data_IF_804992293802
#
_entry.id   IF_804992293802
#
_cell.length_a   1.000
_cell.length_b   1.000
_cell.length_c   1.000
_cell.angle_alpha   90.00
_cell.angle_beta   90.00
_cell.angle_gamma   90.00
#
_symmetry.space_group_name_H-M   'P 1'
#
loop_
_entity.id
_entity.type
_entity.pdbx_description
1 polymer ?
#
# COMPACT_ATOMS: atom_id res chain seq x y z
N UNK A 1 13.83 -20.52 -36.69
CA UNK A 1 14.09 -20.83 -35.33
C UNK A 1 12.67 -20.33 -35.45
N UNK A 2 11.59 -20.51 -34.58
CA UNK A 2 10.03 -19.53 -34.06
C UNK A 2 10.08 -18.98 -33.26
N UNK A 3 9.84 -17.54 -33.35
CA UNK A 3 9.79 -16.68 -32.61
C UNK A 3 8.55 -16.93 -31.38
N UNK A 4 8.97 -16.82 -30.18
CA UNK A 4 7.69 -17.43 -29.25
C UNK A 4 6.71 -16.01 -29.12
N UNK A 5 5.37 -16.91 -29.15
CA UNK A 5 4.42 -16.15 -29.77
C UNK A 5 4.03 -15.40 -27.95
N UNK A 6 4.12 -14.18 -28.02
CA UNK A 6 3.49 -13.54 -27.24
C UNK A 6 2.31 -12.86 -27.05
N UNK A 7 1.73 -13.42 -25.67
CA UNK A 7 0.22 -12.57 -25.92
C UNK A 7 0.45 -11.35 -25.23
N UNK A 8 -0.30 -10.62 -26.07
CA UNK A 8 -0.13 -8.88 -25.26
C UNK A 8 -0.76 -8.74 -24.00
N UNK A 9 -0.17 -8.23 -23.38
CA UNK A 9 -0.92 -7.59 -21.77
C UNK A 9 -2.47 -7.08 -21.55
N UNK A 10 -3.17 -7.50 -20.45
CA UNK A 10 -4.72 -7.31 -20.69
C UNK A 10 -4.10 -5.57 -20.52
N UNK A 11 -4.81 -4.89 -21.07
CA UNK A 11 -5.65 -3.24 -21.33
C UNK A 11 -6.12 -2.88 -19.93
N UNK A 12 -5.94 -3.45 -18.77
CA UNK A 12 -5.83 -2.82 -17.41
C UNK A 12 -5.19 -2.50 -16.85
N UNK A 13 -3.72 -3.36 -16.82
CA UNK A 13 -2.14 -3.51 -16.48
C UNK A 13 -1.94 -2.54 -17.18
N UNK A 14 -2.24 -1.88 -18.62
CA UNK A 14 -0.91 -1.30 -19.29
C UNK A 14 -1.42 0.19 -18.40
N UNK A 15 -3.14 0.33 -18.43
CA UNK A 15 -3.48 1.69 -18.07
C UNK A 15 -2.90 1.85 -16.58
N UNK A 16 -2.90 1.08 -15.74
CA UNK A 16 -2.25 1.05 -14.63
C UNK A 16 -0.92 1.62 -14.29
N UNK A 17 -0.23 0.89 -15.28
CA UNK A 17 1.00 1.23 -15.77
C UNK A 17 1.61 2.52 -15.98
N UNK A 18 0.64 3.09 -16.98
CA UNK A 18 0.65 4.22 -18.08
C UNK A 18 0.41 5.67 -16.89
N UNK A 19 -0.49 5.13 -15.66
CA UNK A 19 -0.93 6.05 -15.21
C UNK A 19 0.41 6.39 -14.05
N UNK A 20 0.93 5.46 -13.64
CA UNK A 20 1.97 5.22 -13.13
C UNK A 20 3.25 6.81 -13.68
N UNK A 21 3.29 5.89 -15.11
CA UNK A 21 4.37 6.53 -15.51
C UNK A 21 4.09 8.13 -16.03
N UNK A 22 3.23 8.35 -15.98
CA UNK A 22 2.83 9.63 -16.23
C UNK A 22 2.34 10.35 -15.33
N UNK A 23 2.68 10.27 -13.87
CA UNK A 23 3.05 10.99 -12.55
C UNK A 23 4.56 10.35 -11.98
N UNK A 24 5.25 9.27 -12.40
CA UNK A 24 6.64 9.60 -12.23
C UNK A 24 7.46 9.01 -13.92
N UNK A 25 7.87 10.87 -14.35
CA UNK A 25 8.28 10.49 -16.31
C UNK A 25 9.41 9.73 -16.03
N UNK A 26 9.79 8.96 -16.91
CA UNK A 26 10.79 7.59 -16.92
C UNK A 26 12.68 8.27 -16.53
N UNK A 27 12.83 8.44 -15.62
CA UNK A 27 14.15 8.25 -16.08
C UNK A 27 15.19 7.22 -16.63
N UNK A 28 16.20 7.70 -17.94
CA UNK A 28 16.24 6.73 -18.82
C UNK A 28 17.91 6.09 -17.97
N UNK A 29 17.58 6.00 -17.01
CA UNK A 29 18.95 5.42 -16.12
C UNK A 29 18.59 4.31 -16.32
N UNK A 30 20.29 3.05 -15.75
CA UNK A 30 20.03 1.74 -15.77
C UNK A 30 19.95 2.19 -13.95
N UNK A 31 19.87 0.84 -13.51
CA UNK A 31 19.87 0.60 -12.49
C UNK A 31 21.09 0.40 -11.54
N UNK A 32 22.45 0.83 -12.03
CA UNK A 32 23.75 1.24 -12.10
C UNK A 32 23.50 2.57 -12.24
N UNK A 33 23.41 3.45 -13.02
CA UNK A 33 23.21 5.23 -13.04
C UNK A 33 22.62 5.25 -11.81
N UNK A 34 21.63 4.79 -11.24
CA UNK A 34 21.12 5.61 -10.40
C UNK A 34 21.66 5.11 -9.19
N UNK A 35 22.25 3.96 -9.34
CA UNK A 35 23.08 3.41 -8.06
C UNK A 35 24.53 4.84 -7.57
N UNK A 36 25.07 4.97 -8.93
CA UNK A 36 26.48 5.79 -9.03
C UNK A 36 25.81 7.26 -8.89
N UNK A 37 24.31 7.78 -9.28
CA UNK A 37 24.37 8.93 -9.32
C UNK A 37 23.83 9.40 -7.68
N UNK A 38 23.61 8.41 -7.41
CA UNK A 38 22.85 8.65 -6.00
C UNK A 38 23.89 8.56 -4.40
N UNK A 39 25.05 7.60 -5.12
CA UNK A 39 25.95 6.99 -4.61
C UNK A 39 25.28 5.85 -3.46
N UNK A 40 24.50 5.26 -3.71
CA UNK A 40 23.72 3.84 -3.03
C UNK A 40 25.12 2.64 -3.17
N UNK A 41 24.94 2.09 -2.48
CA UNK A 41 26.27 0.76 -2.65
C UNK A 41 24.89 -0.47 -2.86
N UNK A 42 23.35 -0.13 -2.35
CA UNK A 42 22.81 -1.59 -2.82
C UNK A 42 21.20 -0.86 -3.40
N UNK A 43 20.54 -2.08 -3.98
CA UNK A 43 19.25 -1.88 -4.87
C UNK A 43 19.14 -3.37 -3.92
N UNK A 44 17.12 -3.49 -4.51
CA UNK A 44 16.47 -4.65 -4.02
C UNK A 44 15.59 -3.80 -3.26
N UNK A 45 14.81 -4.75 -2.21
CA UNK A 45 13.67 -4.69 -1.60
C UNK A 45 13.92 -5.24 -0.22
N UNK A 46 13.02 -4.43 0.49
CA UNK A 46 12.99 -4.60 2.17
C UNK A 46 11.71 -5.68 2.06
N UNK A 47 11.40 -6.79 2.64
CA UNK A 47 10.52 -7.98 2.74
C UNK A 47 9.75 -8.02 4.02
N UNK A 48 8.92 -7.69 4.48
CA UNK A 48 8.58 -8.33 6.08
C UNK A 48 7.67 -9.40 5.74
N UNK A 49 7.51 -10.41 6.73
CA UNK A 49 7.12 -11.81 6.74
C UNK A 49 6.47 -11.24 8.15
N UNK A 50 4.89 -11.32 7.48
CA UNK A 50 3.55 -10.52 8.27
C UNK A 50 2.49 -12.38 8.87
N UNK A 51 3.43 -13.03 8.41
CA UNK A 51 2.23 -14.93 8.47
C UNK A 51 4.32 -15.76 9.02
N UNK A 52 3.59 -16.72 10.19
CA UNK A 52 4.62 -17.47 9.97
C UNK A 52 3.59 -18.98 10.17
N UNK A 53 2.01 -19.02 9.64
CA UNK A 53 1.48 -19.92 9.26
C UNK A 53 1.96 -21.03 8.85
N UNK A 54 3.04 -21.04 7.57
CA UNK A 54 3.40 -22.10 6.68
C UNK A 54 4.69 -21.72 6.24
N UNK A 55 5.73 -22.37 7.24
CA UNK A 55 7.20 -22.00 6.42
C UNK A 55 7.59 -22.87 4.99
N UNK A 56 6.71 -23.88 4.86
CA UNK A 56 6.98 -24.35 3.35
C UNK A 56 6.65 -23.08 2.32
N UNK A 57 5.37 -22.39 2.43
CA UNK A 57 4.44 -21.56 1.68
C UNK A 57 5.53 -20.78 1.31
N UNK A 58 6.06 -20.19 2.77
CA UNK A 58 7.08 -19.36 2.93
C UNK A 58 8.33 -19.14 2.09
N UNK A 59 8.84 -20.30 2.18
CA UNK A 59 10.30 -20.28 1.58
C UNK A 59 10.27 -20.55 0.24
N UNK A 60 9.10 -21.29 -0.43
CA UNK A 60 7.93 -21.55 -2.00
C UNK A 60 8.48 -19.32 -2.40
N UNK A 61 7.40 -18.98 -1.56
CA UNK A 61 7.98 -17.08 -1.90
C UNK A 61 8.66 -16.56 -1.63
N UNK A 62 9.78 -16.58 -1.33
CA UNK A 62 11.18 -16.31 -1.18
C UNK A 62 11.67 -17.11 -2.34
N UNK A 63 11.93 -18.40 -2.76
CA UNK A 63 12.61 -19.08 -3.67
C UNK A 63 11.74 -18.49 -5.18
N UNK A 64 10.51 -18.32 -5.55
CA UNK A 64 10.27 -17.60 -6.62
C UNK A 64 10.47 -15.80 -6.98
N UNK A 65 10.59 -15.15 -5.75
CA UNK A 65 10.73 -13.50 -6.00
C UNK A 65 11.96 -13.74 -6.05
N UNK A 66 13.04 -14.28 -5.83
CA UNK A 66 14.64 -14.14 -6.04
C UNK A 66 14.60 -15.06 -7.64
N UNK A 67 14.13 -15.43 -7.78
CA UNK A 67 13.99 -16.95 -8.64
C UNK A 67 13.52 -15.59 -10.27
N UNK A 68 12.27 -14.97 -10.33
CA UNK A 68 12.31 -14.16 -11.34
C UNK A 68 13.04 -12.97 -11.41
N UNK A 69 13.70 -12.41 -10.17
CA UNK A 69 14.47 -11.39 -9.86
C UNK A 69 15.72 -11.35 -10.93
N UNK A 70 16.23 -12.72 -10.81
CA UNK A 70 17.34 -13.70 -11.42
C UNK A 70 17.03 -13.82 -12.95
N UNK A 71 16.28 -14.55 -13.07
CA UNK A 71 15.96 -14.48 -14.79
C UNK A 71 15.40 -12.95 -15.37
N UNK A 72 15.21 -12.01 -14.88
CA UNK A 72 14.86 -10.62 -15.04
C UNK A 72 16.39 -10.06 -15.43
N UNK A 73 17.03 -10.36 -14.14
CA UNK A 73 18.69 -9.53 -14.53
C UNK A 73 19.74 -10.59 -15.34
N UNK A 74 19.37 -11.88 -15.85
CA UNK A 74 19.71 -12.95 -17.02
C UNK A 74 19.28 -12.02 -18.21
N UNK A 75 18.20 -12.19 -18.53
CA UNK A 75 17.34 -11.91 -19.54
C UNK A 75 17.45 -9.79 -19.92
N UNK A 76 17.94 -9.41 -19.31
CA UNK A 76 18.07 -8.02 -19.59
C UNK A 76 19.49 -7.62 -19.19
N UNK A 77 20.38 -8.59 -19.46
CA UNK A 77 22.03 -8.54 -19.44
C UNK A 77 22.27 -7.25 -18.59
N UNK A 78 21.80 -7.25 -17.22
CA UNK A 78 22.15 -6.04 -16.52
C UNK A 78 22.99 -7.26 -15.18
N UNK A 79 24.05 -7.48 -15.45
CA UNK A 79 24.97 -8.60 -15.03
C UNK A 79 25.10 -8.05 -13.47
N UNK A 80 25.52 -6.40 -13.48
CA UNK A 80 25.86 -5.44 -12.33
C UNK A 80 24.94 -5.52 -11.91
N UNK A 81 23.63 -5.49 -12.14
CA UNK A 81 22.50 -5.28 -10.94
C UNK A 81 22.45 -6.27 -9.84
N UNK A 82 22.96 -7.96 -10.67
CA UNK A 82 22.70 -8.50 -9.69
C UNK A 82 23.32 -9.08 -8.37
N UNK A 83 24.71 -7.98 -8.58
CA UNK A 83 25.31 -8.30 -7.54
C UNK A 83 24.94 -7.39 -6.60
N UNK A 84 24.57 -6.60 -6.73
CA UNK A 84 23.84 -4.62 -6.13
C UNK A 84 22.48 -5.64 -5.56
N UNK A 85 21.58 -6.04 -6.28
CA UNK A 85 20.38 -6.21 -5.81
C UNK A 85 20.53 -7.29 -4.45
N UNK A 86 19.37 -6.82 -3.22
CA UNK A 86 19.74 -6.91 -2.11
C UNK A 86 18.59 -6.92 -1.31
N UNK A 87 18.24 -8.78 -1.09
CA UNK A 87 16.64 -9.05 0.01
C UNK A 87 17.39 -8.59 1.20
N UNK A 88 16.57 -7.92 1.60
CA UNK A 88 16.77 -7.60 2.70
C UNK A 88 15.25 -8.29 3.88
N UNK A 89 14.82 -9.33 3.89
CA UNK A 89 14.02 -10.22 4.83
C UNK A 89 13.94 -9.98 6.24
N UNK A 90 13.09 -9.12 6.94
CA UNK A 90 12.60 -8.57 8.55
C UNK A 90 11.56 -9.59 8.67
N UNK A 91 11.74 -10.50 9.80
CA UNK A 91 11.39 -11.74 10.54
C UNK A 91 11.63 -11.25 12.05
N UNK A 92 10.51 -11.36 12.55
CA UNK A 92 10.41 -11.32 13.80
C UNK A 92 8.81 -11.62 13.96
N UNK A 93 8.52 -12.85 14.63
CA UNK A 93 6.99 -13.20 14.79
C UNK A 93 6.87 -13.14 15.81
N UNK A 94 7.40 -12.34 17.09
CA UNK A 94 6.50 -11.73 17.94
C UNK A 94 6.17 -10.85 18.03
N UNK A 95 6.64 -9.61 16.73
CA UNK A 95 6.00 -8.47 16.65
C UNK A 95 5.39 -8.52 15.02
N UNK A 96 5.86 -9.44 14.30
CA UNK A 96 5.06 -9.03 12.97
C UNK A 96 4.22 -10.11 12.34
N UNK A 97 3.39 -10.87 13.20
CA UNK A 97 2.69 -11.99 13.19
C UNK A 97 1.22 -11.50 13.43
N UNK A 98 0.84 -11.55 11.94
CA UNK A 98 -0.39 -10.84 11.86
C UNK A 98 -0.37 -9.49 12.18
N UNK A 99 0.39 -8.77 11.62
CA UNK A 99 1.23 -7.27 11.89
C UNK A 99 0.38 -6.69 10.33
N UNK A 100 -0.43 -5.05 10.59
CA UNK A 100 -0.81 -4.63 9.23
C UNK A 100 0.10 -4.17 8.41
N UNK A 101 -0.29 -2.96 7.53
CA UNK A 101 0.76 -2.48 6.62
C UNK A 101 0.97 -1.14 7.49
N UNK A 102 -0.23 -0.61 8.15
CA UNK A 102 0.33 0.55 8.85
C UNK A 102 1.74 0.27 9.53
N UNK A 103 1.29 -0.68 10.76
CA UNK A 103 2.74 -1.45 11.49
C UNK A 103 4.02 -1.62 11.03
N UNK A 104 3.96 -2.33 9.77
CA UNK A 104 4.69 -2.25 8.96
C UNK A 104 5.74 -1.30 8.32
N UNK A 105 4.77 -0.05 7.59
CA UNK A 105 4.62 0.82 7.00
C UNK A 105 5.61 1.80 8.38
N UNK A 106 5.52 2.00 9.37
CA UNK A 106 6.35 2.70 10.46
C UNK A 106 7.67 1.46 10.55
N UNK A 107 7.69 0.20 10.74
CA UNK A 107 8.89 -0.14 10.73
C UNK A 107 9.60 0.37 9.80
N UNK A 108 9.34 0.31 8.24
CA UNK A 108 9.75 0.18 7.36
C UNK A 108 10.49 1.63 7.53
N UNK A 109 9.78 2.58 7.87
CA UNK A 109 10.41 4.07 8.02
C UNK A 109 11.37 4.12 9.40
N UNK A 110 11.30 3.34 10.06
CA UNK A 110 12.08 3.04 11.51
C UNK A 110 13.68 2.60 11.16
N UNK A 111 13.40 1.30 9.98
CA UNK A 111 14.32 0.72 9.18
C UNK A 111 15.48 1.91 8.50
N UNK A 112 14.44 2.62 7.54
CA UNK A 112 15.22 3.50 6.79
C UNK A 112 15.98 4.12 7.26
N UNK A 113 15.32 5.49 8.50
CA UNK A 113 15.92 6.23 9.31
C UNK A 113 16.67 6.28 10.30
N UNK A 114 16.74 4.93 10.69
CA UNK A 114 17.35 4.46 12.46
C UNK A 114 17.78 3.78 12.18
N UNK A 115 17.38 2.83 11.44
CA UNK A 115 18.38 0.92 11.07
C UNK A 115 19.45 1.23 10.52
N UNK A 116 19.23 -0.31 9.94
CA UNK A 116 20.23 -0.58 8.67
C UNK A 116 20.67 0.30 7.40
N UNK A 117 19.24 0.07 7.11
CA UNK A 117 18.79 1.67 6.08
C UNK A 117 19.47 3.02 5.89
N UNK A 118 19.38 3.51 6.73
CA UNK A 118 20.20 4.32 7.67
C UNK A 118 21.79 4.87 7.50
N UNK A 119 22.32 3.58 7.57
CA UNK A 119 23.81 3.43 7.27
C UNK A 119 23.91 3.13 5.92
N UNK A 120 23.19 2.68 5.35
CA UNK A 120 23.65 2.35 3.84
C UNK A 120 23.16 3.66 2.86
N UNK A 121 22.01 4.66 3.25
CA UNK A 121 22.23 5.83 2.88
C UNK A 121 22.92 6.83 3.26
N UNK A 122 24.13 6.75 4.21
CA UNK A 122 24.80 7.33 4.83
C UNK A 122 25.99 7.95 3.97
N UNK A 123 26.25 9.59 3.66
CA UNK A 123 26.80 9.96 2.31
C UNK A 123 26.25 9.54 0.77
N UNK A 124 25.41 9.00 0.81
CA UNK A 124 24.57 9.53 -0.48
C UNK A 124 23.96 10.47 -0.94
N UNK A 125 23.79 10.66 -1.91
CA UNK A 125 22.89 12.15 -1.95
C UNK A 125 21.72 11.65 -2.52
N UNK A 126 21.11 10.25 -1.60
CA UNK A 126 19.81 10.02 -1.47
C UNK A 126 18.96 11.04 -0.88
N UNK A 127 17.34 10.99 -0.71
CA UNK A 127 16.73 12.24 -0.48
C UNK A 127 14.99 10.95 -1.17
N UNK A 128 14.82 11.01 -0.25
CA UNK A 128 12.92 10.19 -0.18
C UNK A 128 12.22 11.36 -1.36
N UNK A 129 12.52 12.94 -1.29
CA UNK A 129 11.11 13.68 -2.21
C UNK A 129 11.86 13.54 -3.44
N UNK A 130 13.32 13.52 -3.76
CA UNK A 130 13.76 13.71 -4.93
C UNK A 130 14.02 12.93 -5.74
N UNK A 131 14.42 11.30 -5.01
CA UNK A 131 14.27 10.19 -5.69
C UNK A 131 13.85 9.06 -5.31
N UNK A 132 12.35 8.93 -6.24
CA UNK A 132 11.34 7.99 -6.05
C UNK A 132 11.92 6.40 -7.06
N UNK A 133 13.42 6.74 -7.92
CA UNK A 133 13.50 5.68 -8.83
C UNK A 133 14.75 4.71 -7.69
N UNK A 134 14.63 4.98 -6.34
CA UNK A 134 15.25 4.33 -5.44
C UNK A 134 14.31 3.21 -4.80
N UNK A 135 14.12 2.16 -5.37
CA UNK A 135 12.61 1.69 -4.72
C UNK A 135 13.16 0.92 -3.31
N UNK A 136 14.32 0.17 -3.10
CA UNK A 136 14.47 0.18 -1.80
C UNK A 136 14.38 0.95 -0.27
N UNK A 137 13.95 2.22 -0.33
CA UNK A 137 14.41 3.07 0.65
C UNK A 137 13.10 3.57 0.59
N UNK A 138 11.73 3.51 -0.37
CA UNK A 138 10.97 4.42 -0.94
C UNK A 138 9.40 3.16 -0.46
N UNK A 139 9.73 1.89 -1.10
CA UNK A 139 8.70 0.62 -1.10
C UNK A 139 9.14 -0.68 -0.26
N UNK A 140 8.56 -1.02 0.61
CA UNK A 140 8.64 -2.62 0.82
C UNK A 140 7.49 -3.53 0.22
N UNK A 141 8.36 -4.69 0.62
CA UNK A 141 7.21 -5.96 0.55
C UNK A 141 6.46 -6.31 1.45
N UNK A 142 5.14 -6.34 1.79
CA UNK A 142 4.16 -6.81 3.02
C UNK A 142 3.96 -8.49 2.37
N UNK A 143 4.30 -8.92 3.49
CA UNK A 143 3.97 -10.35 3.07
C UNK A 143 2.91 -10.86 4.18
N UNK A 144 1.44 -11.15 4.05
CA UNK A 144 0.70 -11.86 4.80
C UNK A 144 0.28 -12.83 4.60
N UNK A 145 -0.71 -13.58 5.33
CA UNK A 145 -1.40 -14.51 4.87
C UNK A 145 -1.96 -14.61 2.95
N UNK A 146 -2.44 -13.89 2.53
CA UNK A 146 -3.28 -13.77 1.98
C UNK A 146 -1.60 -14.11 0.48
N UNK A 147 -0.80 -13.18 0.36
CA UNK A 147 0.33 -12.99 -0.18
C UNK A 147 0.94 -14.45 -0.08
N UNK A 148 0.87 -14.99 1.07
CA UNK A 148 1.24 -16.36 0.87
C UNK A 148 0.40 -17.28 0.09
N UNK A 149 -0.94 -17.45 -0.05
CA UNK A 149 -1.88 -18.44 -0.16
C UNK A 149 -1.52 -18.78 -1.84
N UNK A 150 -1.55 -16.85 -2.29
CA UNK A 150 -1.25 -17.13 -3.54
C UNK A 150 -0.13 -17.59 -4.29
N UNK A 151 0.69 -18.34 -3.76
CA UNK A 151 1.84 -19.03 -4.38
C UNK A 151 1.09 -20.79 -4.05
N UNK A 152 0.54 -21.05 -3.03
CA UNK A 152 0.54 -22.19 -3.10
C UNK A 152 -0.21 -23.10 -4.54
N UNK A 153 -1.42 -22.61 -4.95
CA UNK A 153 -1.87 -22.87 -6.04
C UNK A 153 -1.35 -22.68 -7.53
N UNK A 154 -0.07 -23.84 -7.93
CA UNK A 154 0.83 -23.18 -8.92
C UNK A 154 0.34 -23.57 -10.40
N UNK A 155 -1.38 -23.66 -10.39
CA UNK A 155 -1.95 -23.54 -11.60
C UNK A 155 -2.99 -22.03 -11.57
N UNK A 156 -3.54 -21.22 -10.15
CA UNK A 156 -4.16 -20.09 -10.08
C UNK A 156 -3.19 -19.32 -10.18
N UNK A 157 -1.83 -19.74 -10.09
CA UNK A 157 -0.83 -18.90 -10.12
C UNK A 157 -0.19 -18.57 -11.64
N UNK A 158 -0.72 -19.74 -13.01
CA UNK A 158 -0.74 -18.96 -14.20
C UNK A 158 -1.93 -18.35 -14.56
N UNK A 159 -2.89 -18.16 -13.68
CA UNK A 159 -3.99 -17.35 -14.03
C UNK A 159 -3.58 -15.94 -13.80
N UNK A 160 -4.49 -15.09 -14.41
CA UNK A 160 -4.50 -13.45 -14.15
C UNK A 160 -3.88 -12.74 -13.03
N UNK A 161 -4.29 -13.39 -11.80
CA UNK A 161 -4.20 -12.76 -10.90
C UNK A 161 -3.14 -13.75 -9.83
N UNK A 162 -2.45 -14.56 -10.65
CA UNK A 162 -1.92 -15.87 -9.95
C UNK A 162 -0.61 -15.93 -8.33
N UNK A 163 0.14 -14.73 -8.84
CA UNK A 163 1.44 -14.42 -7.88
C UNK A 163 0.86 -13.43 -7.20
N UNK A 164 1.02 -13.01 -6.27
CA UNK A 164 0.70 -11.61 -5.83
C UNK A 164 1.38 -11.26 -4.35
N UNK A 165 2.22 -10.21 -4.08
CA UNK A 165 2.73 -9.61 -3.20
C UNK A 165 2.36 -8.01 -2.88
N UNK A 166 1.92 -7.76 -1.77
CA UNK A 166 1.46 -6.12 -1.53
C UNK A 166 2.97 -5.40 -1.30
N UNK A 167 3.55 -4.80 -2.35
CA UNK A 167 4.29 -3.44 -2.32
C UNK A 167 3.74 -2.27 -2.18
N UNK A 168 4.45 -1.37 -0.96
CA UNK A 168 3.58 -0.31 -0.04
C UNK A 168 4.55 0.53 -0.44
N UNK A 169 3.84 1.81 -0.57
CA UNK A 169 4.62 2.95 -0.72
C UNK A 169 4.15 3.71 0.79
N UNK A 170 5.23 3.90 1.81
CA UNK A 170 5.47 3.33 3.45
C UNK A 170 5.07 5.30 3.64
N UNK A 171 5.60 6.21 2.83
CA UNK A 171 5.15 7.84 3.29
C UNK A 171 3.65 7.80 2.77
N UNK A 172 3.13 7.40 1.93
CA UNK A 172 1.76 7.32 1.17
C UNK A 172 0.96 6.74 2.45
N UNK A 173 0.99 5.19 3.19
CA UNK A 173 0.22 4.78 3.97
C UNK A 173 0.59 5.76 5.55
N UNK A 174 1.88 6.59 6.02
CA UNK A 174 1.70 7.34 6.85
C UNK A 174 1.24 8.90 6.42
N UNK A 175 0.78 9.33 5.43
CA UNK A 175 0.50 10.40 5.11
C UNK A 175 -1.12 10.44 5.36
N UNK A 176 -1.47 9.54 5.00
CA UNK A 176 -2.99 9.05 5.05
C UNK A 176 -3.24 9.00 6.21
N UNK A 177 -2.83 8.00 6.92
CA UNK A 177 -3.14 7.90 8.53
C UNK A 177 -3.25 9.38 9.47
N UNK A 178 -1.93 9.97 8.72
CA UNK A 178 -1.96 11.46 9.59
C UNK A 178 -3.37 12.40 9.07
N UNK A 179 -3.80 12.46 7.84
CA UNK A 179 -4.95 12.94 7.64
C UNK A 179 -6.15 12.26 7.88
N UNK A 180 -6.08 11.24 8.52
CA UNK A 180 -7.28 10.59 9.32
C UNK A 180 -7.19 11.23 10.69
N UNK A 181 -6.30 10.96 11.25
CA UNK A 181 -6.42 11.88 12.02
C UNK A 181 -6.18 13.38 12.21
N UNK A 182 -6.23 13.74 11.83
CA UNK A 182 -6.63 15.63 11.27
C UNK A 182 -8.03 15.22 10.66
N UNK A 183 -9.30 14.61 10.15
CA UNK A 183 -10.09 14.86 10.35
C UNK A 183 -11.30 14.42 11.14
N UNK A 184 -10.28 13.23 11.96
CA UNK A 184 -11.46 12.55 12.62
C UNK A 184 -11.64 13.47 14.46
N UNK A 185 -11.14 14.12 14.77
CA UNK A 185 -11.34 15.32 15.71
C UNK A 185 -12.18 16.32 15.43
N UNK A 186 -12.48 17.02 14.11
CA UNK A 186 -13.24 18.17 13.89
C UNK A 186 -14.49 17.14 13.24
N UNK A 187 -14.65 16.65 12.64
CA UNK A 187 -16.27 15.89 12.00
C UNK A 187 -16.67 15.28 13.32
N UNK A 188 -16.14 14.56 14.11
CA UNK A 188 -16.45 13.84 15.51
C UNK A 188 -17.39 15.49 16.55
N UNK A 189 -16.47 16.50 16.53
CA UNK A 189 -16.97 17.82 17.08
C UNK A 189 -17.94 18.58 16.67
N UNK A 190 -17.72 18.15 15.18
CA UNK A 190 -19.22 19.08 14.68
C UNK A 190 -20.50 18.38 14.41
N UNK A 191 -20.07 17.03 14.58
CA UNK A 191 -21.11 15.97 14.56
C UNK A 191 -21.89 16.65 16.07
N UNK A 192 -21.65 16.30 17.16
CA UNK A 192 -22.20 16.24 18.28
C UNK A 192 -22.51 17.69 18.35
N UNK A 193 -21.47 18.98 17.90
CA UNK A 193 -22.50 20.44 18.01
C UNK A 193 -23.57 20.49 17.45
N UNK A 194 -23.68 20.14 15.84
CA UNK A 194 -24.72 20.06 15.36
C UNK A 194 -26.26 19.29 16.09
N UNK A 195 -25.62 17.98 16.15
CA UNK A 195 -26.88 17.34 16.90
C UNK A 195 -27.44 18.13 18.20
N UNK A 196 -26.55 18.54 19.20
CA UNK A 196 -26.71 18.81 20.06
C UNK A 196 -27.74 20.29 19.84
N UNK A 197 -27.06 21.17 19.15
CA UNK A 197 -27.89 22.00 18.53
C UNK A 197 -29.42 21.69 17.62
N UNK A 198 -29.29 21.04 17.13
CA UNK A 198 -30.84 20.45 16.63
C UNK A 198 -31.89 19.99 17.37
N UNK A 199 -31.18 19.07 18.32
CA UNK A 199 -32.44 18.30 20.04
C UNK A 199 -32.38 19.43 20.15
N UNK A 200 -31.88 20.89 21.06
CA UNK A 200 -32.31 21.77 21.72
C UNK A 200 -33.58 22.71 20.95
N UNK A 201 -32.97 23.01 19.53
CA UNK A 201 -34.48 23.41 18.74
C UNK A 201 -35.32 22.66 18.52
N UNK A 202 -35.13 21.38 18.30
CA UNK A 202 -36.46 20.57 18.75
C UNK A 202 -37.39 20.41 19.53
N UNK A 203 -36.45 20.54 20.62
CA UNK A 203 -36.46 20.65 22.48
C UNK A 203 -37.97 22.09 22.81
N UNK A 204 -37.16 23.35 21.70
CA UNK A 204 -37.82 24.56 21.96
C UNK A 204 -38.90 24.48 21.62
N UNK A 205 -39.18 23.73 19.99
CA UNK A 205 -40.15 23.72 19.34
C UNK A 205 -41.49 22.89 19.80
N UNK A 206 -40.74 22.17 20.53
CA UNK A 206 -42.34 21.05 21.34
C UNK A 206 -42.57 21.60 22.34
N UNK A 207 -41.88 22.63 23.16
CA UNK A 207 -42.63 23.08 23.87
C UNK A 207 -43.44 24.62 23.31
N UNK A 208 -43.06 25.12 22.94
CA UNK A 208 -44.38 26.00 22.26
C UNK A 208 -45.32 25.81 21.44
N UNK A 209 -45.85 24.36 20.89
CA UNK A 209 -46.04 23.48 19.59
C UNK A 209 -47.56 23.21 20.71
N UNK A 210 -48.48 23.39 20.32
CA UNK A 210 -50.27 22.66 20.35
C UNK A 210 -50.14 21.03 20.13
N UNK A 211 -51.09 20.59 20.22
CA UNK A 211 -51.44 18.99 20.53
C UNK A 211 -51.23 18.32 19.56
N UNK A 212 -51.58 18.68 17.88
CA UNK A 212 -51.03 18.52 16.51
C UNK A 212 -50.07 18.87 16.38
N UNK A 213 -49.33 19.89 16.44
CA UNK A 213 -48.03 20.36 15.68
C UNK A 213 -47.08 19.51 16.64
N UNK A 214 -47.16 19.15 17.95
CA UNK A 214 -46.32 18.04 18.88
C UNK A 214 -45.77 16.96 18.15
N UNK A 215 -47.73 16.09 17.51
CA UNK A 215 -47.74 15.06 16.47
C UNK A 215 -46.46 14.74 15.39
N UNK A 216 -46.61 15.86 14.18
CA UNK A 216 -45.83 16.68 13.20
C UNK A 216 -44.70 16.82 13.85
N UNK A 217 -44.14 17.27 14.29
CA UNK A 217 -42.87 17.58 14.84
C UNK A 217 -42.07 16.37 15.79
N UNK A 218 -42.62 15.58 16.41
CA UNK A 218 -42.21 14.51 16.99
C UNK A 218 -41.83 13.12 15.47
N UNK A 219 -42.53 12.68 14.92
CA UNK A 219 -42.72 12.47 13.31
C UNK A 219 -41.28 12.75 12.37
N UNK A 220 -41.20 13.88 12.38
CA UNK A 220 -40.29 14.67 11.65
C UNK A 220 -39.18 14.40 12.64
N UNK A 221 -38.74 14.26 13.71
CA UNK A 221 -37.26 14.38 14.40
C UNK A 221 -37.19 12.75 13.82
N UNK A 222 -38.16 11.62 14.14
CA UNK A 222 -37.84 9.99 14.07
C UNK A 222 -37.51 10.22 12.51
N UNK A 223 -38.16 10.45 11.64
CA UNK A 223 -37.17 10.32 10.07
C UNK A 223 -36.05 10.93 9.86
N UNK A 224 -35.58 12.57 10.66
CA UNK A 224 -34.76 13.08 10.70
C UNK A 224 -33.14 12.25 11.22
N UNK A 225 -33.93 11.21 12.54
CA UNK A 225 -32.83 11.06 13.15
C UNK A 225 -32.09 9.34 12.57
N UNK A 226 -33.18 8.80 11.85
CA UNK A 226 -33.34 7.54 10.61
C UNK A 226 -32.08 8.24 9.24
N UNK A 227 -32.17 9.66 8.88
CA UNK A 227 -31.71 10.27 7.98
C UNK A 227 -30.03 10.48 8.64
N UNK A 228 -30.19 11.13 9.81
CA UNK A 228 -28.58 11.04 10.42
C UNK A 228 -27.70 9.58 10.43
N UNK A 229 -28.42 8.72 10.86
CA UNK A 229 -27.85 7.84 11.21
C UNK A 229 -27.30 6.59 9.85
N UNK A 230 -28.18 7.57 8.80
CA UNK A 230 -27.59 6.67 7.27
C UNK A 230 -26.47 7.77 7.09
N UNK A 231 -26.29 9.03 7.58
CA UNK A 231 -25.40 9.81 6.71
C UNK A 231 -23.72 9.67 7.38
N UNK A 232 -24.11 9.46 8.79
CA UNK A 232 -23.12 9.31 9.46
C UNK A 232 -22.43 7.92 9.61
N UNK A 233 -23.33 7.26 8.37
CA UNK A 233 -22.39 6.16 8.37
C UNK A 233 -21.73 6.01 6.30
N UNK A 234 -21.10 7.53 6.79
CA UNK A 234 -19.56 8.00 5.56
C UNK A 234 -19.06 6.57 6.16
N UNK A 235 -18.95 5.29 5.44
CA UNK A 235 -18.80 4.29 4.84
C UNK A 235 -17.33 4.00 5.36
N UNK A 236 -16.82 2.87 6.42
CA UNK A 236 -15.22 2.99 6.82
C UNK A 236 -15.29 1.67 5.49
N UNK A 237 -15.73 1.66 4.74
CA UNK A 237 -15.80 0.71 3.83
C UNK A 237 -15.32 1.43 2.41
N UNK A 238 -15.43 3.08 2.49
CA UNK A 238 -15.05 3.86 1.31
C UNK A 238 -13.71 3.98 1.42
N UNK A 239 -13.24 4.09 2.83
CA UNK A 239 -12.00 4.57 3.17
C UNK A 239 -10.90 3.46 3.07
N UNK A 240 -11.76 2.08 3.49
CA UNK A 240 -10.88 0.68 2.49
C UNK A 240 -10.47 0.31 1.58
N UNK A 241 -11.39 1.15 0.99
CA UNK A 241 -11.56 0.98 -0.67
C UNK A 241 -10.31 1.48 -1.03
N UNK A 242 -10.45 3.16 -0.43
CA UNK A 242 -9.12 3.92 -1.19
C UNK A 242 -7.54 3.44 -0.22
N UNK A 243 -7.89 2.75 0.90
CA UNK A 243 -6.54 1.71 1.42
C UNK A 243 -6.23 0.29 0.85
N UNK A 244 -7.62 0.03 -0.58
CA UNK A 244 -7.40 -1.17 -1.24
C UNK A 244 -6.36 -0.42 -2.48
N UNK A 245 -6.55 0.89 -2.92
CA UNK A 245 -5.85 1.40 -4.25
C UNK A 245 -4.35 1.74 -3.95
N UNK A 246 -4.15 1.95 -2.58
CA UNK A 246 -2.64 1.78 -1.84
C UNK A 246 -1.97 0.26 -1.92
N UNK A 247 -2.87 -0.01 -1.65
CA UNK A 247 -1.86 -2.01 -1.70
C UNK A 247 -1.63 -2.61 -3.23
N UNK A 248 -1.16 -1.61 -3.89
CA UNK A 248 -0.73 -2.38 -4.85
C UNK A 248 -0.65 -3.99 -4.84
N UNK A 249 -1.26 -4.54 -5.30
CA UNK A 249 -1.18 -6.22 -5.33
C UNK A 249 -0.34 -6.19 -7.09
N UNK A 250 0.97 -6.61 -7.02
CA UNK A 250 1.88 -6.68 -7.37
C UNK A 250 2.23 -7.84 -8.10
N UNK A 251 2.49 -8.49 -9.14
CA UNK A 251 2.53 -9.61 -9.14
C UNK A 251 3.85 -10.03 -8.75
N UNK A 252 4.22 -11.28 -9.01
CA UNK A 252 5.82 -11.47 -8.23
C UNK A 252 6.78 -11.36 -9.90
N UNK A 253 6.28 -11.83 -10.84
CA UNK A 253 7.21 -11.23 -12.15
C UNK A 253 7.16 -10.25 -12.42
N UNK A 254 5.89 -8.94 -11.99
CA UNK A 254 6.19 -7.45 -12.32
C UNK A 254 7.19 -6.56 -11.06
N UNK A 255 7.53 -7.30 -10.18
CA UNK A 255 7.63 -7.00 -8.75
C UNK A 255 9.34 -6.11 -9.08
N UNK A 256 10.04 -7.26 -10.23
CA UNK A 256 11.25 -6.78 -10.73
C UNK A 256 11.47 -5.67 -12.27
N UNK A 257 10.44 -5.55 -12.32
CA UNK A 257 9.81 -4.78 -13.91
C UNK A 257 9.96 -3.46 -12.97
N UNK A 258 8.81 -3.38 -12.13
CA UNK A 258 9.20 -1.93 -10.80
C UNK A 258 10.70 -1.81 -10.80
N UNK A 259 11.18 -2.09 -11.26
CA UNK A 259 13.01 -2.04 -10.32
C UNK A 259 13.86 -1.17 -12.06
N UNK A 260 12.92 -1.58 -13.02
CA UNK A 260 13.52 -1.16 -14.61
C UNK A 260 12.90 -0.13 -14.94
N UNK A 261 11.80 -0.48 -14.85
CA UNK A 261 10.84 0.72 -15.60
C UNK A 261 10.31 1.93 -13.94
N UNK A 262 11.34 2.27 -12.97
CA UNK A 262 11.93 3.10 -12.38
C UNK A 262 12.78 3.61 -12.26
#
# INVERSE_FOLDING_TARGET
MAQPNFRPFSTHVQKEVEDFHALHPRTDRTIEEALKHYRLCQCGFVIFRCTYRSQYKWDKFVALVKGHAREYCEKWEVESARDCLRWTIIEDAAALDDADILETSHRFKDWVERGPGSQEIQGSAYSPLWHPDCPRYNWFVHVDEESLESVVDDVKAKEKDGYFCKVVYADQVLLLEREREKLHPWKVIQDAECEKQCKNELAAALASATGEERARLRMKATLRQDRFSRESADDPDVVEENLSDLRKRVRIDILVDLYAEL
#
